data_IF_805185535070
#
_entry.id   IF_805185535070
#
_cell.length_a   1.000
_cell.length_b   1.000
_cell.length_c   1.000
_cell.angle_alpha   90.00
_cell.angle_beta   90.00
_cell.angle_gamma   90.00
#
_symmetry.space_group_name_H-M   'P 1'
#
loop_
_entity.id
_entity.type
_entity.pdbx_description
1 polymer ?
#
# COMPACT_ATOMS: atom_id res chain seq x y z
N UNK A 1 -4.39 29.13 12.19
CA UNK A 1 -3.87 27.57 11.90
C UNK A 1 -2.63 27.45 13.54
N UNK A 2 -2.78 26.82 14.71
CA UNK A 2 -2.07 26.19 15.71
C UNK A 2 -0.91 25.68 14.89
N UNK A 3 0.54 25.95 14.92
CA UNK A 3 1.69 24.89 14.95
C UNK A 3 2.07 23.99 15.96
N UNK A 4 1.71 22.99 16.03
CA UNK A 4 2.01 22.20 17.37
C UNK A 4 3.49 21.12 17.13
N UNK A 5 4.04 21.55 17.79
CA UNK A 5 5.58 20.29 17.61
C UNK A 5 5.12 18.97 18.83
N UNK A 6 5.35 17.70 17.74
CA UNK A 6 5.22 16.60 18.51
C UNK A 6 6.54 16.06 18.49
N UNK A 7 6.99 15.00 19.73
CA UNK A 7 8.40 14.11 19.30
C UNK A 7 7.78 12.50 19.44
N UNK A 8 8.24 12.36 18.46
CA UNK A 8 7.67 10.84 17.99
C UNK A 8 9.00 10.15 17.87
N UNK A 9 8.60 8.74 18.70
CA UNK A 9 9.41 7.68 18.47
C UNK A 9 10.02 7.06 17.05
N UNK A 10 10.69 6.55 16.42
CA UNK A 10 10.84 6.08 15.39
C UNK A 10 11.47 4.61 15.88
N UNK A 11 10.70 3.43 15.83
CA UNK A 11 10.99 2.44 15.88
C UNK A 11 12.26 1.69 15.37
N UNK A 12 12.54 0.05 15.57
CA UNK A 12 13.81 -0.12 14.92
C UNK A 12 13.36 -0.45 13.84
N UNK A 13 12.19 -1.32 13.18
CA UNK A 13 11.66 -1.61 11.90
C UNK A 13 11.47 0.05 11.12
N UNK A 14 11.65 1.18 11.61
CA UNK A 14 11.51 2.22 10.69
C UNK A 14 9.79 3.17 10.79
N UNK A 15 9.43 2.25 11.74
CA UNK A 15 7.48 2.96 12.14
C UNK A 15 7.87 4.33 12.86
N UNK A 16 7.37 5.20 12.52
CA UNK A 16 7.07 6.51 13.23
C UNK A 16 5.54 6.52 14.02
N UNK A 17 5.82 6.20 15.43
CA UNK A 17 4.60 6.19 16.46
C UNK A 17 4.21 7.29 17.07
N UNK A 18 3.07 7.97 16.23
CA UNK A 18 2.01 8.66 16.71
C UNK A 18 1.82 8.97 18.35
N UNK A 19 1.96 10.14 19.25
CA UNK A 19 1.55 10.12 20.54
C UNK A 19 0.20 9.78 20.49
N UNK A 20 -0.76 8.87 21.82
CA UNK A 20 -2.30 8.76 21.69
C UNK A 20 -3.26 10.10 21.31
N UNK A 21 -2.64 11.12 22.01
CA UNK A 21 -3.26 12.40 22.20
C UNK A 21 -3.63 12.51 21.21
N UNK A 22 -2.67 12.54 20.13
CA UNK A 22 -2.21 13.31 18.50
C UNK A 22 -2.90 12.54 17.52
N UNK A 23 -2.97 10.69 17.60
CA UNK A 23 -4.22 10.27 17.08
C UNK A 23 -5.82 10.44 17.18
N UNK A 24 -5.78 10.89 18.76
CA UNK A 24 -7.04 11.26 18.43
C UNK A 24 -7.41 12.52 18.24
N UNK A 25 -6.81 13.51 17.61
CA UNK A 25 -6.84 14.74 16.95
C UNK A 25 -7.48 14.89 15.64
N UNK A 26 -6.11 13.34 14.74
CA UNK A 26 -6.50 12.75 13.54
C UNK A 26 -7.98 12.27 13.15
N UNK A 27 -8.29 12.22 13.98
CA UNK A 27 -10.18 11.49 14.48
C UNK A 27 -10.25 10.20 13.60
N UNK A 28 -11.20 10.39 12.41
CA UNK A 28 -11.10 9.09 11.47
C UNK A 28 -10.47 9.16 10.11
N UNK A 29 -8.90 10.38 10.21
CA UNK A 29 -8.49 10.34 9.22
C UNK A 29 -7.20 9.06 8.84
N UNK A 30 -7.41 8.82 8.31
CA UNK A 30 -6.39 7.23 7.35
C UNK A 30 -5.42 7.73 6.81
N UNK A 31 -5.15 9.08 6.00
CA UNK A 31 -4.08 9.66 5.16
C UNK A 31 -3.41 10.84 6.16
N UNK A 32 -2.59 10.84 5.89
CA UNK A 32 -1.91 12.28 6.48
C UNK A 32 -0.72 12.51 5.23
N UNK A 33 -0.50 14.18 4.87
CA UNK A 33 0.52 14.71 4.27
C UNK A 33 1.66 14.75 5.30
N UNK A 34 2.80 14.27 4.89
CA UNK A 34 4.58 14.42 4.81
C UNK A 34 4.58 15.33 4.58
N UNK A 35 5.36 16.55 5.19
CA UNK A 35 6.23 17.80 3.87
C UNK A 35 7.22 18.06 5.23
N UNK A 36 8.34 17.49 4.14
CA UNK A 36 9.58 18.06 5.03
C UNK A 36 9.66 19.57 5.47
N UNK A 37 9.98 20.22 5.93
CA UNK A 37 9.86 21.97 6.26
C UNK A 37 11.64 22.14 6.87
N UNK A 38 12.76 22.60 5.90
CA UNK A 38 14.16 22.00 6.82
C UNK A 38 14.25 20.80 7.54
N UNK A 39 14.40 21.14 8.86
CA UNK A 39 14.79 19.77 9.94
C UNK A 39 13.53 19.32 10.53
N UNK A 40 12.50 20.36 9.95
CA UNK A 40 11.32 19.52 10.56
C UNK A 40 10.41 18.79 9.40
N UNK A 41 9.36 17.57 10.24
CA UNK A 41 8.32 17.23 9.52
C UNK A 41 6.97 17.57 9.92
N UNK A 42 6.46 17.86 8.59
CA UNK A 42 4.98 18.19 9.24
C UNK A 42 4.28 17.10 8.54
N UNK A 43 3.15 17.12 10.11
CA UNK A 43 1.68 15.83 9.36
C UNK A 43 0.64 16.97 9.73
N UNK A 44 0.13 16.68 8.33
CA UNK A 44 -1.55 17.17 8.65
C UNK A 44 -2.63 16.38 8.15
N UNK A 45 -3.63 16.25 8.38
CA UNK A 45 -4.96 16.16 7.71
C UNK A 45 -5.09 16.05 6.54
N UNK A 46 -5.38 15.74 5.46
CA UNK A 46 -5.73 16.13 3.99
C UNK A 46 -6.85 17.21 3.86
N UNK A 47 -6.43 18.74 3.40
CA UNK A 47 -7.53 19.54 3.60
C UNK A 47 -8.61 18.54 2.32
N UNK A 48 -10.37 18.86 2.96
CA UNK A 48 -10.98 18.48 2.19
C UNK A 48 -11.31 18.70 0.93
N UNK A 49 -10.38 19.97 0.28
CA UNK A 49 -10.30 20.36 -1.29
C UNK A 49 -8.93 19.73 -2.17
N UNK A 50 -8.40 19.22 -0.89
CA UNK A 50 -7.27 18.65 -2.25
C UNK A 50 -7.56 17.75 -3.12
N UNK A 51 -6.66 17.89 -4.43
CA UNK A 51 -7.52 16.49 -4.83
C UNK A 51 -6.99 14.92 -4.38
N UNK A 52 -7.41 14.61 -4.30
CA UNK A 52 -7.29 13.02 -3.76
C UNK A 52 -6.55 12.61 -4.41
N UNK A 53 -5.43 11.52 -3.52
CA UNK A 53 -4.26 10.86 -4.10
C UNK A 53 -4.98 9.64 -4.20
N UNK A 54 -6.17 9.27 -5.10
CA UNK A 54 -6.78 9.04 -6.00
C UNK A 54 -6.11 8.52 -7.43
N UNK A 55 -5.21 9.67 -7.54
CA UNK A 55 -3.96 9.35 -8.41
C UNK A 55 -2.79 8.73 -8.01
N UNK A 56 -2.67 8.51 -7.02
CA UNK A 56 -0.95 8.11 -5.93
C UNK A 56 -1.44 6.38 -6.24
N UNK A 57 -0.03 5.90 -7.10
CA UNK A 57 0.42 4.90 -7.57
C UNK A 57 1.09 4.11 -6.31
N UNK A 58 0.00 3.08 -5.39
CA UNK A 58 0.82 2.87 -4.25
C UNK A 58 1.70 1.30 -4.96
N UNK A 59 2.88 1.68 -4.54
CA UNK A 59 4.06 0.25 -4.34
C UNK A 59 3.88 -1.01 -3.30
N UNK A 60 3.85 -1.74 -3.30
CA UNK A 60 4.24 -2.75 -2.72
C UNK A 60 5.23 -3.99 -2.94
N UNK A 61 5.75 -5.08 -1.79
CA UNK A 61 6.97 -6.07 -2.15
C UNK A 61 7.56 -5.25 -3.44
N UNK A 62 8.78 -4.46 -2.94
CA UNK A 62 9.33 -3.49 -3.57
C UNK A 62 8.96 -3.25 -4.47
N UNK A 63 8.08 -2.77 -5.01
CA UNK A 63 7.56 -2.13 -6.13
C UNK A 63 6.87 -3.10 -7.24
N UNK A 64 7.17 -4.28 -6.89
CA UNK A 64 6.62 -5.92 -7.87
C UNK A 64 5.08 -6.04 -7.89
N UNK A 65 4.51 -5.16 -6.50
CA UNK A 65 2.74 -5.04 -6.95
C UNK A 65 2.46 -3.42 -7.02
N UNK A 66 1.56 -3.07 -7.52
CA UNK A 66 1.32 -1.98 -7.94
C UNK A 66 -0.05 -1.83 -7.61
N UNK A 67 -0.81 -0.91 -7.34
CA UNK A 67 -2.01 -0.35 -7.34
C UNK A 67 -1.86 1.02 -7.66
N UNK A 68 -2.71 1.34 -8.44
CA UNK A 68 -2.78 2.58 -9.16
C UNK A 68 -4.42 2.28 -9.45
N UNK A 69 -5.41 3.75 -9.19
CA UNK A 69 -6.80 3.62 -9.57
C UNK A 69 -6.96 3.75 -10.52
N UNK A 70 -6.09 4.59 -11.75
CA UNK A 70 -5.91 4.95 -13.24
C UNK A 70 -5.81 3.23 -13.54
N UNK A 71 -5.27 2.32 -12.94
CA UNK A 71 -5.06 1.04 -13.68
C UNK A 71 -6.04 0.17 -13.09
N UNK A 72 -7.01 -0.53 -13.99
CA UNK A 72 -7.82 -1.32 -13.24
C UNK A 72 -8.65 -0.59 -12.02
N UNK A 73 -9.39 0.22 -12.22
CA UNK A 73 -9.29 0.87 -10.75
C UNK A 73 -9.55 0.81 -9.54
N UNK A 74 -7.66 0.84 -9.52
CA UNK A 74 -6.93 0.45 -7.96
C UNK A 74 -7.04 -0.95 -7.83
N UNK A 75 -7.47 -1.67 -8.57
CA UNK A 75 -6.99 -3.25 -7.82
C UNK A 75 -5.89 -3.75 -8.15
N UNK A 76 -4.93 -4.30 -7.00
CA UNK A 76 -3.47 -4.45 -7.35
C UNK A 76 -3.32 -5.23 -7.82
N UNK A 77 -2.18 -4.85 -8.57
CA UNK A 77 -2.09 -5.86 -10.30
C UNK A 77 0.12 -6.13 -9.95
N UNK A 78 0.29 -6.99 -10.68
CA UNK A 78 1.53 -7.16 -10.91
C UNK A 78 2.53 -5.86 -11.88
N UNK A 79 3.47 -5.54 -11.23
CA UNK A 79 4.44 -3.93 -11.92
C UNK A 79 4.09 -4.48 -12.96
N UNK A 80 3.93 -3.05 -14.01
CA UNK A 80 4.49 -3.81 -15.58
C UNK A 80 3.03 -4.06 -16.41
N UNK A 81 2.63 -4.80 -15.85
CA UNK A 81 1.25 -5.56 -16.07
C UNK A 81 -0.03 -5.05 -15.82
N UNK A 82 -1.07 -5.45 -16.54
CA UNK A 82 -2.28 -5.69 -15.91
C UNK A 82 -3.19 -6.70 -15.24
N UNK A 83 -2.28 -8.08 -15.09
CA UNK A 83 -2.43 -8.87 -14.24
C UNK A 83 -2.68 -9.07 -12.80
N UNK A 84 -4.03 -8.96 -12.15
CA UNK A 84 -4.21 -8.88 -10.88
C UNK A 84 -3.65 -9.93 -9.88
N UNK A 85 -2.76 -9.52 -8.99
CA UNK A 85 -2.54 -10.00 -7.96
C UNK A 85 -3.44 -11.13 -7.75
N UNK A 86 -4.66 -11.30 -7.72
CA UNK A 86 -5.68 -11.78 -7.71
C UNK A 86 -5.85 -13.21 -8.48
N UNK A 87 -5.65 -13.49 -9.50
CA UNK A 87 -4.93 -14.22 -10.52
C UNK A 87 -4.06 -15.29 -10.59
N UNK A 88 -3.12 -14.97 -9.92
CA UNK A 88 -1.98 -15.61 -9.75
C UNK A 88 -2.62 -16.45 -8.28
N UNK A 89 -3.04 -15.55 -6.96
CA UNK A 89 -3.24 -16.30 -6.29
C UNK A 89 -4.59 -17.78 -6.58
N UNK A 90 -5.63 -17.59 -7.48
CA UNK A 90 -6.40 -18.66 -7.94
C UNK A 90 -5.78 -19.84 -8.56
N UNK A 91 -4.20 -19.62 -9.38
CA UNK A 91 -3.39 -20.88 -9.87
C UNK A 91 -2.88 -20.90 -8.65
N UNK A 92 -2.49 -20.38 -7.63
CA UNK A 92 -2.05 -21.25 -6.55
C UNK A 92 -2.49 -21.90 -5.48
N UNK A 93 -3.98 -21.77 -5.37
CA UNK A 93 -4.95 -22.12 -4.84
C UNK A 93 -5.40 -23.44 -5.79
N UNK A 94 -5.27 -23.45 -6.91
CA UNK A 94 -5.82 -24.42 -7.78
C UNK A 94 -4.38 -25.41 -7.82
N UNK A 95 -3.60 -25.35 -7.13
CA UNK A 95 -2.16 -26.21 -6.89
C UNK A 95 -1.18 -25.90 -7.73
N UNK A 96 -0.86 -25.03 -8.82
CA UNK A 96 0.03 -24.78 -9.37
C UNK A 96 1.22 -24.36 -8.98
N UNK A 97 2.74 -24.47 -9.19
CA UNK A 97 3.79 -24.08 -9.04
C UNK A 97 4.10 -22.65 -9.53
N UNK A 98 4.72 -21.91 -8.67
CA UNK A 98 5.56 -20.42 -9.34
C UNK A 98 5.99 -20.64 -10.74
N UNK A 99 6.74 -21.78 -11.02
CA UNK A 99 7.31 -22.71 -12.10
C UNK A 99 6.36 -22.37 -13.49
N UNK A 100 4.75 -23.72 -13.12
CA UNK A 100 4.03 -23.67 -13.68
C UNK A 100 3.31 -22.21 -14.31
N UNK A 101 3.37 -21.27 -13.78
CA UNK A 101 2.52 -20.00 -13.82
C UNK A 101 3.14 -18.93 -14.28
N UNK A 102 4.81 -19.11 -14.15
CA UNK A 102 5.38 -18.67 -15.41
C UNK A 102 5.43 -19.08 -17.01
N UNK A 103 5.49 -20.47 -16.75
CA UNK A 103 4.89 -20.88 -18.01
C UNK A 103 3.45 -20.66 -18.90
N UNK A 104 2.69 -20.28 -17.81
CA UNK A 104 1.31 -19.71 -18.39
C UNK A 104 1.53 -17.63 -18.88
N UNK A 105 2.39 -17.74 -18.18
CA UNK A 105 2.55 -16.06 -18.07
C UNK A 105 4.18 -15.81 -18.03
N UNK A 106 4.86 -15.95 -19.25
CA UNK A 106 6.36 -15.86 -19.53
C UNK A 106 6.84 -14.86 -19.05
N UNK A 107 6.20 -13.80 -19.56
CA UNK A 107 6.66 -12.36 -19.29
C UNK A 107 7.21 -11.89 -17.46
N UNK A 108 5.88 -13.17 -16.83
CA UNK A 108 5.91 -12.75 -15.87
C UNK A 108 7.37 -13.26 -14.92
N UNK A 109 8.30 -13.09 -13.69
CA UNK A 109 9.03 -13.11 -13.26
C UNK A 109 8.75 -13.96 -11.93
N UNK A 110 9.64 -14.75 -11.69
CA UNK A 110 9.50 -15.57 -10.18
C UNK A 110 9.23 -14.88 -8.79
N UNK A 111 10.19 -13.85 -9.23
CA UNK A 111 10.03 -12.78 -8.13
C UNK A 111 8.56 -11.94 -7.73
N UNK A 112 7.94 -11.88 -8.88
CA UNK A 112 6.89 -11.33 -8.91
C UNK A 112 5.36 -12.12 -8.16
N UNK A 113 5.91 -13.80 -8.97
CA UNK A 113 4.86 -14.32 -8.22
C UNK A 113 4.73 -14.81 -7.09
N UNK A 114 6.14 -14.50 -6.28
CA UNK A 114 6.28 -14.52 -5.29
C UNK A 114 6.13 -13.45 -4.57
N UNK A 115 5.79 -11.70 -4.80
CA UNK A 115 5.73 -11.23 -4.37
C UNK A 115 4.08 -10.76 -4.31
N UNK A 116 2.78 -11.60 -4.96
CA UNK A 116 1.81 -11.63 -4.96
C UNK A 116 1.30 -12.52 -3.84
N UNK A 117 2.34 -13.34 -3.30
CA UNK A 117 2.11 -15.06 -2.66
C UNK A 117 2.08 -13.72 -1.23
N UNK A 118 3.13 -13.19 -1.11
CA UNK A 118 3.82 -12.26 0.21
C UNK A 118 2.46 -11.48 0.20
N UNK A 119 2.02 -10.34 -0.94
CA UNK A 119 1.16 -9.56 -0.34
C UNK A 119 0.09 -9.76 -0.24
N UNK A 120 -0.77 -11.00 -0.47
CA UNK A 120 -1.84 -11.56 0.09
C UNK A 120 -1.80 -12.15 1.16
N UNK A 121 -0.81 -12.02 1.86
CA UNK A 121 -0.47 -12.15 3.27
C UNK A 121 -1.01 -11.61 4.20
N UNK A 122 -0.49 -10.24 3.46
CA UNK A 122 -0.81 -9.11 4.44
C UNK A 122 -2.61 -8.30 4.02
N UNK A 123 -2.81 -8.44 2.81
CA UNK A 123 -3.96 -7.80 2.79
C UNK A 123 -5.45 -8.89 3.23
N UNK A 124 -4.69 -10.45 3.33
CA UNK A 124 -5.94 -11.35 4.27
C UNK A 124 -5.92 -10.78 5.48
N UNK A 125 -5.92 -9.32 6.44
CA UNK A 125 -5.92 -8.87 7.27
C UNK A 125 -6.35 -7.90 7.71
N UNK A 126 -6.96 -7.36 6.30
CA UNK A 126 -8.51 -6.36 6.11
C UNK A 126 -10.11 -6.88 6.41
N UNK A 127 -10.74 -6.41 7.36
CA UNK A 127 -11.88 -6.68 7.50
C UNK A 127 -12.65 -6.32 6.00
N UNK A 128 -13.86 -7.40 5.42
CA UNK A 128 -14.51 -6.77 4.63
C UNK A 128 -14.76 -5.28 5.19
N UNK A 129 -14.74 -4.52 4.23
CA UNK A 129 -15.71 -3.08 3.84
C UNK A 129 -17.17 -3.83 3.62
N UNK A 130 -17.89 -3.75 4.20
CA UNK A 130 -19.33 -4.38 4.09
C UNK A 130 -19.80 -2.48 3.42
N UNK A 131 -20.06 -2.90 2.09
CA UNK A 131 -20.56 -1.63 1.77
C UNK A 131 -22.27 -1.57 1.96
#
# INVERSE_FOLDING_TARGET
METRTITVEIARDGTLKLPPDFQRTLGDSRELSVTRIGSSLVLAPLPENWAHPSGRVTHYENGLVVRDPKVMFGTPVLAGTRIPVRTIWGYLDSGYSPAQIRLEFPFLTLEQIEAAKRFQKRIRFRPPLNV
#
